data_IF_956312675074
#
_entry.id   IF_956312675074
#
_cell.length_a   1.000
_cell.length_b   1.000
_cell.length_c   1.000
_cell.angle_alpha   90.00
_cell.angle_beta   90.00
_cell.angle_gamma   90.00
#
_symmetry.space_group_name_H-M   'P 1'
#
loop_
_entity.id
_entity.type
_entity.pdbx_description
1 polymer ?
#
# COMPACT_ATOMS: atom_id res chain seq x y z
N UNK A 1 -2.37 4.21 1.62
CA UNK A 1 -2.18 2.92 0.90
C UNK A 1 -2.09 2.35 -0.79
N UNK A 2 -2.03 2.66 -1.58
CA UNK A 2 -2.17 2.48 -2.75
C UNK A 2 -0.93 1.53 -3.05
N UNK A 3 -1.95 0.05 -3.90
CA UNK A 3 -0.94 -1.45 -3.72
C UNK A 3 -1.85 -2.25 -4.02
N UNK A 4 -1.32 -3.07 -5.39
CA UNK A 4 -2.36 -4.30 -5.86
C UNK A 4 -3.28 -5.09 -5.46
N UNK A 5 -2.86 -4.89 -4.19
CA UNK A 5 -3.83 -5.90 -3.34
C UNK A 5 -4.86 -5.22 -2.63
N UNK A 6 -4.98 -3.64 -2.49
CA UNK A 6 -5.97 -2.63 -2.69
C UNK A 6 -6.96 -2.41 -4.16
N UNK A 7 -6.41 -2.92 -4.54
CA UNK A 7 -7.40 -2.83 -5.95
C UNK A 7 -8.23 -3.96 -6.21
N UNK A 8 -9.41 -3.36 -6.74
CA UNK A 8 -10.44 -4.45 -6.46
C UNK A 8 -11.63 -4.79 -7.41
N UNK A 9 -10.94 -5.67 -8.81
CA UNK A 9 -11.48 -5.83 -9.55
C UNK A 9 -13.14 -6.53 -9.42
N UNK A 10 -14.02 -5.69 -9.97
CA UNK A 10 -15.67 -6.62 -9.87
C UNK A 10 -15.46 -7.76 -11.63
N UNK A 11 -16.31 -8.49 -11.31
CA UNK A 11 -16.90 -9.26 -12.25
C UNK A 11 -17.19 -8.58 -14.05
N UNK A 12 -17.80 -7.53 -14.04
CA UNK A 12 -17.44 -6.40 -14.74
C UNK A 12 -16.39 -5.84 -15.27
N UNK A 13 -15.26 -6.24 -15.11
CA UNK A 13 -14.39 -5.16 -15.30
C UNK A 13 -14.15 -4.08 -14.77
N UNK A 14 -14.63 -3.49 -13.84
CA UNK A 14 -14.80 -2.36 -12.79
C UNK A 14 -13.62 -2.35 -11.75
N UNK A 15 -12.51 -1.64 -11.78
CA UNK A 15 -11.84 -0.93 -11.19
C UNK A 15 -12.18 -0.46 -9.83
N UNK A 16 -11.78 -0.34 -8.67
CA UNK A 16 -12.36 0.28 -7.61
C UNK A 16 -11.10 0.50 -6.29
N UNK A 17 -10.26 1.73 -6.03
CA UNK A 17 -9.96 1.29 -5.16
C UNK A 17 -10.98 1.01 -3.71
N UNK A 18 -9.82 0.16 -2.77
CA UNK A 18 -10.31 -0.30 -1.77
C UNK A 18 -9.36 0.15 -0.63
N UNK A 19 -9.87 -0.02 0.93
CA UNK A 19 -9.09 0.02 2.09
C UNK A 19 -8.15 1.74 1.85
N UNK A 20 -9.75 2.68 2.68
CA UNK A 20 -8.85 4.06 2.52
C UNK A 20 -8.65 3.81 4.53
N UNK A 21 -8.72 3.20 5.05
CA UNK A 21 -8.20 3.13 6.72
C UNK A 21 -7.05 3.57 6.97
N UNK A 22 -5.86 4.73 5.41
CA UNK A 22 -5.05 5.58 5.97
C UNK A 22 -5.11 6.76 5.44
N UNK A 23 -6.52 7.11 4.61
CA UNK A 23 -6.56 8.24 3.98
C UNK A 23 -6.94 8.83 5.14
N UNK A 24 -6.51 10.65 4.56
CA UNK A 24 -6.53 11.68 5.40
C UNK A 24 -6.78 12.80 4.80
N UNK A 25 -7.73 13.48 5.11
CA UNK A 25 -8.31 14.74 4.70
C UNK A 25 -6.99 15.33 4.56
N UNK A 26 -6.62 15.94 3.47
CA UNK A 26 -5.30 17.47 3.30
C UNK A 26 -6.39 18.82 2.99
N UNK A 27 -5.42 19.17 4.14
CA UNK A 27 -6.32 20.89 4.33
C UNK A 27 -5.08 21.54 5.17
N UNK A 28 -5.30 22.91 4.64
CA UNK A 28 -4.45 24.12 5.21
C UNK A 28 -4.96 23.98 6.77
N UNK A 29 -3.06 23.88 7.60
CA UNK A 29 -2.73 23.43 7.32
C UNK A 29 -1.59 22.01 7.34
N UNK A 30 -0.58 21.73 6.56
CA UNK A 30 -0.09 20.43 6.17
C UNK A 30 0.64 20.37 7.74
N UNK A 31 -0.04 19.12 8.24
CA UNK A 31 0.34 18.75 9.42
C UNK A 31 1.34 17.30 9.19
N UNK A 32 2.35 17.69 10.24
CA UNK A 32 3.63 16.15 10.23
C UNK A 32 3.04 15.57 10.29
N UNK A 33 2.49 14.83 9.38
CA UNK A 33 2.13 13.04 9.21
C UNK A 33 2.62 12.08 9.65
N UNK A 34 2.43 11.10 10.71
CA UNK A 34 2.97 10.07 11.28
C UNK A 34 4.09 9.00 10.19
N UNK A 35 4.94 8.31 9.92
CA UNK A 35 5.52 7.33 9.43
C UNK A 35 4.83 6.10 9.56
N UNK A 36 3.94 5.55 8.27
CA UNK A 36 2.53 4.55 8.46
C UNK A 36 3.77 3.51 8.41
N UNK A 37 3.25 2.23 8.74
CA UNK A 37 3.55 0.80 9.11
C UNK A 37 3.04 0.11 8.02
N UNK A 38 3.47 0.36 6.97
CA UNK A 38 2.35 -0.36 5.29
C UNK A 38 3.55 -0.51 4.38
N UNK A 39 2.90 -1.41 3.37
CA UNK A 39 3.86 -2.20 2.55
C UNK A 39 4.80 -1.34 1.76
N UNK A 40 5.79 -1.45 1.87
CA UNK A 40 7.50 -0.62 1.81
C UNK A 40 7.43 -0.46 0.07
N UNK A 41 7.37 -1.44 -0.85
CA UNK A 41 7.32 -1.25 -2.20
C UNK A 41 6.37 -0.13 -3.02
N UNK A 42 5.43 0.48 -2.87
CA UNK A 42 5.12 1.55 -3.42
C UNK A 42 5.27 3.31 -2.64
N UNK A 43 6.03 3.11 -1.77
CA UNK A 43 6.20 4.38 -1.37
C UNK A 43 6.85 5.33 -1.69
N UNK A 44 6.95 6.63 -2.07
CA UNK A 44 7.52 7.49 -2.34
C UNK A 44 8.81 8.22 -1.93
N UNK A 45 10.26 8.35 -2.60
CA UNK A 45 11.56 8.73 -1.86
C UNK A 45 11.08 9.75 -1.07
N UNK A 46 10.35 10.79 -1.42
CA UNK A 46 10.34 11.72 0.04
C UNK A 46 10.08 11.21 1.64
N UNK A 47 8.92 10.09 1.42
CA UNK A 47 8.28 9.53 2.60
C UNK A 47 9.71 8.94 3.11
N UNK A 48 10.22 7.45 2.43
CA UNK A 48 11.68 7.36 2.83
C UNK A 48 12.48 8.35 3.40
N UNK A 49 12.95 9.48 2.81
CA UNK A 49 13.99 10.28 3.00
C UNK A 49 13.44 11.32 3.79
N UNK A 50 12.12 11.17 5.03
CA UNK A 50 11.70 11.78 6.24
C UNK A 50 11.51 13.36 5.73
N UNK A 51 11.15 13.09 4.44
CA UNK A 51 10.37 14.87 4.28
C UNK A 51 8.72 15.01 5.36
N UNK A 52 9.37 16.40 5.98
CA UNK A 52 8.34 16.86 7.08
C UNK A 52 7.21 16.74 6.67
N UNK A 53 6.71 17.46 5.28
CA UNK A 53 5.43 17.76 4.27
C UNK A 53 5.55 16.78 3.32
N UNK A 54 4.24 16.16 3.26
CA UNK A 54 3.80 15.74 2.11
C UNK A 54 2.73 15.96 1.92
N UNK A 55 1.93 15.45 0.18
CA UNK A 55 0.99 15.87 -0.08
C UNK A 55 0.07 14.74 -1.07
N UNK A 56 -0.41 14.96 -1.99
CA UNK A 56 -0.95 14.20 -3.20
C UNK A 56 0.03 13.56 -3.81
N UNK A 57 0.83 13.80 -4.05
CA UNK A 57 1.91 13.17 -4.86
C UNK A 57 2.46 11.76 -5.00
N UNK A 58 2.33 11.27 -3.35
CA UNK A 58 3.17 10.72 -3.04
C UNK A 58 1.98 9.13 -3.39
N UNK A 59 0.54 9.44 -3.38
CA UNK A 59 -0.30 8.72 -4.25
C UNK A 59 0.46 8.36 -5.70
N UNK A 60 0.38 9.27 -6.70
CA UNK A 60 0.76 9.29 -7.71
C UNK A 60 1.97 8.31 -8.42
N UNK A 61 3.12 8.20 -7.32
CA UNK A 61 4.51 7.79 -7.06
C UNK A 61 3.52 5.71 -6.47
N UNK A 62 2.86 5.94 -6.11
CA UNK A 62 2.14 4.56 -5.74
C UNK A 62 1.49 3.78 -7.31
N UNK A 63 1.11 4.81 -7.63
CA UNK A 63 0.45 4.59 -9.22
C UNK A 63 1.46 4.05 -10.20
N UNK A 64 2.29 5.06 -10.26
CA UNK A 64 4.01 4.55 -11.18
C UNK A 64 3.94 2.91 -10.93
N UNK A 65 4.30 2.81 -9.51
CA UNK A 65 5.09 1.52 -8.86
C UNK A 65 3.74 0.24 -9.51
N UNK A 66 2.92 0.52 -9.15
CA UNK A 66 1.43 -0.32 -9.52
C UNK A 66 1.08 -0.51 -11.04
N UNK A 67 1.30 0.68 -11.99
CA UNK A 67 1.65 0.73 -13.41
C UNK A 67 2.68 -0.58 -13.83
N UNK A 68 3.68 0.33 -13.29
CA UNK A 68 5.11 -1.04 -13.41
C UNK A 68 4.85 -2.65 -13.24
N UNK A 69 4.29 -2.57 -12.05
CA UNK A 69 3.98 -3.88 -11.79
C UNK A 69 2.97 -4.95 -12.51
N UNK A 70 1.82 -4.34 -13.06
CA UNK A 70 0.92 -4.72 -13.93
C UNK A 70 1.67 -5.24 -15.44
N UNK A 71 2.76 -4.32 -15.73
CA UNK A 71 3.30 -4.71 -16.86
C UNK A 71 4.29 -6.00 -16.86
N UNK A 72 5.07 -5.58 -15.51
CA UNK A 72 6.25 -6.76 -15.24
C UNK A 72 5.36 -8.35 -14.76
N UNK A 73 4.10 -8.19 -14.17
CA UNK A 73 4.01 -9.17 -12.98
C UNK A 73 4.52 -9.41 -12.14
N UNK A 74 5.49 -8.29 -12.03
CA UNK A 74 6.58 -8.45 -10.43
C UNK A 74 6.74 -6.80 -10.01
N UNK A 75 6.22 -7.30 -8.72
CA UNK A 75 6.42 -5.86 -8.27
C UNK A 75 8.54 -4.66 -8.19
N UNK A 76 7.89 -3.25 -8.73
CA UNK A 76 9.41 -3.00 -9.39
C UNK A 76 10.21 -2.59 -7.91
N UNK A 77 9.75 -2.33 -7.04
CA UNK A 77 10.59 -2.07 -5.85
C UNK A 77 10.60 -2.78 -4.79
N UNK A 78 10.71 -3.98 -4.52
CA UNK A 78 10.58 -5.60 -3.65
C UNK A 78 11.48 -4.59 -2.46
N UNK A 79 11.44 -4.07 -1.91
CA UNK A 79 12.26 -3.37 -0.63
C UNK A 79 12.69 -4.05 0.51
N UNK A 80 13.66 -4.74 1.60
CA UNK A 80 12.93 -5.13 2.45
C UNK A 80 13.13 -4.27 3.99
N UNK A 81 14.01 -3.22 3.43
CA UNK A 81 14.02 -2.19 4.67
C UNK A 81 13.97 -1.31 3.94
N UNK A 82 13.77 0.30 4.50
CA UNK A 82 13.64 1.65 3.68
C UNK A 82 14.95 2.06 3.13
N UNK A 83 15.99 1.73 3.49
CA UNK A 83 17.39 2.13 2.79
C UNK A 83 17.52 1.23 1.75
N UNK A 84 17.13 -0.37 1.85
CA UNK A 84 17.19 -1.46 0.79
C UNK A 84 15.98 -0.97 -0.45
N UNK A 85 14.88 -0.44 0.61
CA UNK A 85 13.92 0.13 -1.07
C UNK A 85 14.81 1.76 -1.63
N UNK A 86 15.04 2.49 -0.86
CA UNK A 86 15.85 3.60 -1.65
C UNK A 86 17.09 2.94 -2.53
N UNK A 87 17.80 2.02 -2.07
CA UNK A 87 18.77 1.36 -2.81
C UNK A 87 18.25 1.23 -4.49
N UNK A 88 17.30 0.32 -4.12
CA UNK A 88 16.39 -0.36 -5.16
C UNK A 88 16.09 0.77 -6.62
N UNK A 89 15.47 1.94 -5.76
CA UNK A 89 14.84 3.04 -6.71
C UNK A 89 16.50 3.49 -7.46
N UNK A 90 16.86 3.83 -6.61
CA UNK A 90 18.41 4.38 -6.98
C UNK A 90 19.13 3.75 -8.10
N UNK A 91 18.99 2.31 -7.98
CA UNK A 91 19.65 1.37 -8.71
C UNK A 91 18.96 1.85 -10.26
N UNK A 92 17.30 1.48 -10.47
CA UNK A 92 16.76 1.63 -11.47
C UNK A 92 16.63 2.77 -12.15
N UNK A 93 16.27 3.87 -11.55
CA UNK A 93 16.24 5.57 -11.67
C UNK A 93 17.50 5.99 -11.48
N UNK A 94 18.14 5.86 -11.10
CA UNK A 94 19.94 6.52 -11.12
C UNK A 94 19.44 7.53 -9.86
N UNK A 95 20.90 7.51 -9.30
CA UNK A 95 20.77 8.49 -7.63
C UNK A 95 20.39 10.16 -8.31
N UNK A 96 19.60 10.67 -7.21
CA UNK A 96 18.57 11.95 -7.66
C UNK A 96 20.12 13.34 -7.07
N UNK A 97 19.81 14.66 -7.91
CA UNK A 97 21.09 15.27 -7.65
C UNK A 97 20.09 16.45 -7.65
N UNK A 98 20.80 17.80 -7.26
CA UNK A 98 20.32 18.90 -6.76
C UNK A 98 19.43 19.41 -8.38
N UNK A 99 20.02 18.98 -9.50
CA UNK A 99 19.05 19.12 -10.97
C UNK A 99 17.78 18.72 -11.18
N UNK A 100 17.93 17.04 -10.53
CA UNK A 100 17.23 16.42 -10.63
C UNK A 100 15.63 16.81 -9.64
N UNK A 101 16.24 16.66 -8.34
CA UNK A 101 15.69 17.19 -7.37
C UNK A 101 15.99 18.13 -6.28
N UNK A 102 15.95 19.66 -6.50
CA UNK A 102 15.76 20.64 -5.98
C UNK A 102 16.15 20.39 -4.91
N UNK A 103 17.03 20.42 -3.64
CA UNK A 103 16.73 20.67 -2.19
C UNK A 103 17.47 18.90 -2.26
N UNK A 104 17.47 18.44 -2.68
CA UNK A 104 17.90 16.69 -2.21
C UNK A 104 18.77 16.43 -1.02
N UNK A 105 19.85 17.31 -1.12
CA UNK A 105 21.04 17.49 -0.33
C UNK A 105 20.37 17.79 0.98
N UNK A 106 19.70 18.86 1.07
CA UNK A 106 19.50 19.28 2.20
C UNK A 106 18.18 18.26 3.29
N UNK A 107 17.84 16.88 2.66
CA UNK A 107 16.39 16.70 2.84
C UNK A 107 17.42 15.40 4.18
N UNK A 108 16.65 15.27 5.48
CA UNK A 108 17.34 14.57 6.66
C UNK A 108 17.78 13.29 6.68
N UNK A 109 17.31 12.49 6.19
CA UNK A 109 18.13 11.09 5.72
C UNK A 109 19.26 11.07 4.82
N UNK A 110 19.05 11.67 3.81
CA UNK A 110 20.72 11.87 3.01
C UNK A 110 21.66 12.46 3.93
N UNK A 111 21.68 13.13 4.81
CA UNK A 111 22.98 12.81 5.53
C UNK A 111 23.40 12.46 6.61
N UNK A 112 22.24 11.09 6.51
CA UNK A 112 22.74 10.31 7.82
C UNK A 112 23.02 9.07 7.00
N UNK A 113 22.38 8.76 6.13
CA UNK A 113 22.94 7.18 5.18
C UNK A 113 23.26 7.46 4.23
N UNK A 114 24.71 6.70 3.82
CA UNK A 114 25.82 6.74 2.92
C UNK A 114 24.94 5.62 1.73
N UNK A 115 24.37 6.25 0.89
CA UNK A 115 23.80 5.52 -0.52
C UNK A 115 24.69 4.68 -1.49
N UNK A 116 24.64 4.24 -2.68
CA UNK A 116 25.09 3.89 -3.71
C UNK A 116 25.02 4.87 -4.70
N UNK A 117 25.79 5.09 -5.39
CA UNK A 117 25.76 6.27 -6.34
C UNK A 117 25.48 5.47 -7.96
N UNK A 118 24.47 5.86 -8.12
CA UNK A 118 24.26 5.13 -9.65
C UNK A 118 23.89 6.28 -10.94
N UNK A 119 24.56 6.64 -11.43
CA UNK A 119 24.70 7.85 -12.43
C UNK A 119 23.83 8.04 -13.85
N UNK A 120 23.14 6.28 -13.60
CA UNK A 120 22.35 6.74 -15.25
C UNK A 120 20.92 5.29 -14.54
N UNK A 121 19.70 6.46 -14.89
CA UNK A 121 18.66 4.82 -15.07
C UNK A 121 18.84 3.98 -16.03
N UNK A 122 18.20 2.83 -15.64
CA UNK A 122 18.53 1.59 -16.16
C UNK A 122 16.98 0.81 -16.41
N UNK A 123 15.94 1.80 -15.95
CA UNK A 123 14.41 1.36 -16.28
C UNK A 123 14.25 1.46 -17.91
N UNK A 124 14.86 1.54 -18.79
CA UNK A 124 14.28 0.93 -20.04
C UNK A 124 14.86 0.04 -19.80
N UNK A 125 15.62 -0.99 -19.72
CA UNK A 125 15.87 -2.04 -19.90
C UNK A 125 15.01 -3.28 -19.23
N UNK A 126 14.46 -2.65 -18.34
CA UNK A 126 13.23 -3.56 -17.55
C UNK A 126 11.99 -3.49 -18.16
N UNK A 127 11.45 -2.44 -19.52
CA UNK A 127 10.42 -2.38 -19.89
C UNK A 127 10.56 -2.52 -21.59
N UNK A 128 11.12 -3.60 -21.91
CA UNK A 128 11.57 -3.80 -23.09
C UNK A 128 10.14 -3.76 -24.53
N UNK A 129 9.52 -3.91 -24.06
CA UNK A 129 7.84 -3.97 -24.55
C UNK A 129 6.92 -3.17 -24.66
N UNK A 130 7.44 -2.23 -23.56
CA UNK A 130 6.59 -0.95 -23.44
C UNK A 130 7.38 0.16 -24.44
N UNK A 131 5.90 0.98 -24.89
CA UNK A 131 6.17 1.50 -26.14
C UNK A 131 6.74 3.03 -25.51
N UNK A 132 7.23 4.10 -26.21
CA UNK A 132 8.23 5.08 -25.75
C UNK A 132 7.79 5.71 -25.49
N UNK A 133 6.46 6.47 -25.60
CA UNK A 133 5.10 6.79 -25.23
C UNK A 133 4.43 6.50 -23.57
N UNK A 134 4.03 4.99 -23.46
CA UNK A 134 4.12 4.16 -21.94
C UNK A 134 5.48 4.70 -20.91
N UNK A 135 6.41 4.35 -22.09
CA UNK A 135 7.42 4.70 -20.54
C UNK A 135 7.85 6.02 -20.44
N UNK A 136 7.54 7.18 -21.52
CA UNK A 136 7.20 8.69 -20.87
C UNK A 136 6.61 9.10 -19.99
N UNK A 137 5.19 8.15 -20.08
CA UNK A 137 4.27 8.18 -18.77
C UNK A 137 4.84 7.47 -17.37
N UNK A 138 5.13 6.65 -17.27
CA UNK A 138 6.23 5.77 -16.22
C UNK A 138 7.21 6.55 -15.47
N UNK A 139 7.68 7.06 -16.84
CA UNK A 139 8.61 8.20 -15.54
C UNK A 139 8.47 9.44 -15.14
N UNK A 140 6.90 9.73 -15.25
CA UNK A 140 6.23 11.01 -15.46
C UNK A 140 6.09 11.00 -13.92
N UNK A 141 5.16 9.52 -13.88
CA UNK A 141 4.72 8.67 -12.82
C UNK A 141 6.02 8.66 -10.98
N UNK A 142 6.70 8.32 -11.84
CA UNK A 142 8.14 8.09 -10.76
C UNK A 142 8.98 9.50 -10.78
N UNK A 143 9.42 10.35 -11.07
CA UNK A 143 9.69 11.70 -10.81
C UNK A 143 10.24 11.86 -9.65
N UNK A 144 10.83 12.18 -9.41
CA UNK A 144 11.91 12.53 -8.11
C UNK A 144 11.28 13.75 -7.11
N UNK A 145 11.52 14.81 -7.73
CA UNK A 145 10.66 15.89 -7.16
C UNK A 145 9.11 15.82 -7.18
N UNK A 146 8.58 15.75 -5.78
CA UNK A 146 7.15 16.07 -5.96
C UNK A 146 6.64 16.89 -6.55
N UNK A 147 7.13 18.09 -6.48
CA UNK A 147 6.66 19.43 -7.41
C UNK A 147 6.36 18.94 -8.68
N UNK A 148 7.16 18.27 -9.47
CA UNK A 148 7.40 18.32 -10.85
C UNK A 148 6.53 16.91 -11.34
N UNK A 149 5.90 16.00 -10.54
CA UNK A 149 5.42 15.11 -10.66
C UNK A 149 4.68 15.45 -10.90
N UNK A 150 3.93 14.27 -12.24
CA UNK A 150 2.39 14.50 -12.96
C UNK A 150 1.94 14.66 -11.77
N UNK A 151 0.61 15.14 -11.89
CA UNK A 151 -0.97 15.08 -11.24
C UNK A 151 -1.76 14.02 -11.88
N UNK A 152 -3.01 13.58 -11.14
CA UNK A 152 -3.56 12.34 -11.42
C UNK A 152 -4.30 13.08 -12.83
N UNK A 153 -4.91 14.10 -12.87
CA UNK A 153 -5.76 15.24 -13.68
C UNK A 153 -4.95 15.17 -14.93
N UNK A 154 -3.26 15.15 -14.80
CA UNK A 154 -2.42 15.59 -16.23
C UNK A 154 -2.45 13.97 -16.95
N UNK A 155 -1.76 13.03 -15.80
CA UNK A 155 -2.04 12.35 -16.20
C UNK A 155 -2.77 11.45 -17.16
N UNK A 156 -4.66 11.48 -17.07
CA UNK A 156 -5.10 11.08 -17.69
C UNK A 156 -5.77 11.32 -18.97
N UNK A 157 -4.72 12.70 -19.15
CA UNK A 157 -4.34 13.48 -20.40
C UNK A 157 -3.92 13.09 -21.66
N UNK A 158 -2.78 12.10 -20.62
CA UNK A 158 -1.30 11.50 -21.26
C UNK A 158 -1.58 10.31 -22.81
N UNK A 159 -0.58 10.93 -24.02
CA UNK A 159 -0.74 10.32 -24.93
C UNK A 159 -1.57 8.73 -25.27
N UNK A 160 -0.60 8.35 -23.78
CA UNK A 160 0.22 6.29 -23.46
C UNK A 160 -1.66 6.03 -23.88
N UNK A 161 -3.02 6.69 -23.05
CA UNK A 161 -4.38 6.28 -23.35
C UNK A 161 -4.65 6.06 -24.40
N UNK A 162 -4.55 6.48 -25.57
CA UNK A 162 -4.27 6.85 -26.79
C UNK A 162 -3.80 5.77 -27.73
N UNK A 163 -2.87 5.57 -26.81
CA UNK A 163 -1.99 4.94 -28.30
C UNK A 163 -2.61 3.37 -28.43
N UNK A 164 -2.02 2.88 -29.67
CA UNK A 164 -3.04 1.72 -29.81
C UNK A 164 -1.56 0.44 -29.37
N UNK A 165 -2.40 -0.84 -28.82
CA UNK A 165 -4.36 -1.11 -29.24
C UNK A 165 -4.63 0.08 -27.39
N UNK A 166 -5.82 -0.08 -28.31
CA UNK A 166 -6.85 0.91 -27.14
C UNK A 166 -7.36 0.01 -25.88
N UNK A 167 -7.61 0.60 -24.91
CA UNK A 167 -8.41 -0.04 -23.50
C UNK A 167 -9.60 -1.04 -24.08
N UNK A 168 -9.20 -2.01 -23.72
CA UNK A 168 -10.46 -3.35 -23.75
C UNK A 168 -11.71 -2.74 -23.48
N UNK A 169 -13.00 -2.98 -23.81
CA UNK A 169 -14.14 -2.42 -22.95
C UNK A 169 -14.14 -3.31 -21.57
N UNK A 170 -14.48 -3.17 -20.72
CA UNK A 170 -14.99 -3.43 -19.29
C UNK A 170 -15.37 -4.55 -19.32
N UNK A 171 -16.83 -4.95 -20.56
CA UNK A 171 -17.66 -6.19 -20.61
C UNK A 171 -16.86 -7.10 -21.13
N UNK A 172 -15.14 -6.86 -22.00
CA UNK A 172 -14.59 -7.59 -22.71
C UNK A 172 -13.15 -8.71 -21.29
N UNK A 173 -13.54 -7.63 -20.20
CA UNK A 173 -12.52 -8.44 -19.17
C UNK A 173 -13.26 -10.02 -18.75
N UNK A 174 -11.99 -11.11 -18.38
CA UNK A 174 -12.18 -12.38 -18.37
C UNK A 174 -13.62 -12.30 -17.25
N UNK A 175 -14.35 -12.57 -16.70
CA UNK A 175 -15.73 -12.67 -16.11
C UNK A 175 -15.49 -14.07 -15.18
N UNK A 176 -14.59 -13.73 -14.15
CA UNK A 176 -14.52 -15.23 -13.17
C UNK A 176 -16.03 -14.84 -12.70
N UNK A 177 -16.49 -16.23 -11.88
CA UNK A 177 -17.55 -15.87 -11.15
C UNK A 177 -16.93 -15.85 -9.88
N UNK A 178 -17.44 -14.69 -9.48
CA UNK A 178 -17.54 -13.55 -8.04
C UNK A 178 -18.16 -14.59 -7.06
N UNK A 179 -17.22 -15.01 -5.92
CA UNK A 179 -17.88 -15.89 -5.01
C UNK A 179 -18.84 -15.66 -4.10
N UNK A 180 -19.00 -14.87 -4.67
CA UNK A 180 -20.56 -14.14 -4.05
C UNK A 180 -21.67 -14.50 -4.96
N UNK A 181 -21.61 -14.99 -6.32
CA UNK A 181 -22.40 -15.65 -7.59
C UNK A 181 -22.71 -16.86 -7.62
N UNK A 182 -20.96 -17.64 -7.31
CA UNK A 182 -21.02 -19.08 -6.60
C UNK A 182 -22.14 -19.44 -5.68
N UNK A 183 -23.38 -19.01 -5.76
CA UNK A 183 -24.42 -18.71 -5.06
C UNK A 183 -24.22 -19.69 -3.63
N UNK A 184 -24.52 -18.90 -2.39
CA UNK A 184 -24.61 -20.09 -1.08
C UNK A 184 -24.92 -21.16 -1.46
N UNK A 185 -24.02 -21.98 -1.15
CA UNK A 185 -24.82 -23.02 -0.80
C UNK A 185 -25.55 -22.91 0.49
N UNK A 186 -26.47 -22.67 0.77
CA UNK A 186 -27.43 -22.90 1.73
C UNK A 186 -26.80 -23.84 3.04
N UNK A 187 -25.81 -23.38 3.35
CA UNK A 187 -25.58 -24.79 4.44
C UNK A 187 -26.71 -25.07 5.18
N UNK A 188 -26.67 -26.61 4.69
CA UNK A 188 -27.89 -27.12 5.27
C UNK A 188 -27.54 -27.57 6.73
N UNK A 189 -26.70 -26.92 7.44
CA UNK A 189 -26.08 -27.38 8.54
C UNK A 189 -26.15 -25.54 9.28
N UNK A 190 -27.40 -25.97 10.48
CA UNK A 190 -27.49 -25.08 11.37
C UNK A 190 -25.97 -24.55 12.42
N UNK A 191 -25.97 -23.18 11.95
CA UNK A 191 -24.87 -23.03 12.40
C UNK A 191 -24.68 -23.56 14.16
N UNK A 192 -23.53 -23.98 14.38
CA UNK A 192 -23.47 -24.32 15.97
C UNK A 192 -23.82 -23.58 16.82
N UNK A 193 -24.75 -24.22 17.80
CA UNK A 193 -25.55 -23.09 18.90
C UNK A 193 -23.99 -22.96 20.01
N UNK A 194 -24.20 -21.69 20.16
CA UNK A 194 -23.38 -21.19 21.20
C UNK A 194 -23.05 -22.18 22.36
N UNK A 195 -22.30 -22.57 23.14
CA UNK A 195 -21.93 -23.13 24.03
C UNK A 195 -23.17 -22.73 25.34
N UNK A 196 -23.33 -23.40 26.50
CA UNK A 196 -24.38 -23.38 27.26
C UNK A 196 -23.87 -22.68 28.21
N UNK A 197 -22.73 -22.18 28.19
CA UNK A 197 -22.68 -21.24 29.31
C UNK A 197 -22.71 -19.57 29.85
N UNK A 198 -23.31 -19.17 28.82
CA UNK A 198 -23.60 -17.92 29.14
C UNK A 198 -25.02 -17.99 30.65
N UNK A 199 -25.45 -18.52 31.65
CA UNK A 199 -26.58 -18.71 32.08
C UNK A 199 -25.72 -18.22 33.50
N UNK A 200 -24.58 -18.25 33.65
CA UNK A 200 -23.91 -18.38 34.57
C UNK A 200 -23.33 -16.92 34.82
N UNK A 201 -23.68 -15.57 34.06
CA UNK A 201 -23.19 -14.40 33.81
C UNK A 201 -24.47 -13.67 34.44
N UNK A 202 -25.64 -14.25 34.35
CA UNK A 202 -27.33 -13.77 34.79
C UNK A 202 -27.03 -13.18 36.34
N UNK A 203 -25.77 -14.12 36.95
CA UNK A 203 -26.32 -14.30 38.93
C UNK A 203 -25.08 -13.40 39.28
N UNK A 204 -23.90 -12.90 38.27
CA UNK A 204 -23.27 -11.90 39.36
C UNK A 204 -23.54 -10.96 39.32
N UNK A 205 -24.85 -10.17 39.32
CA UNK A 205 -25.30 -8.77 39.76
C UNK A 205 -25.75 -8.79 41.10
N UNK A 206 -25.31 -8.31 41.68
CA UNK A 206 -25.41 -7.08 43.30
C UNK A 206 -24.35 -7.65 44.13
N UNK A 207 -23.50 -6.07 44.08
CA UNK A 207 -23.30 -5.54 45.37
C UNK A 207 -21.76 -4.22 45.16
N UNK A 208 -22.30 -3.14 44.55
CA UNK A 208 -22.35 -1.80 45.52
C UNK A 208 -20.84 -1.65 45.69
N UNK A 209 -20.57 0.01 44.92
CA UNK A 209 -19.79 0.79 44.94
C UNK A 209 -17.66 0.96 44.87
N UNK A 210 -17.73 2.44 44.09
CA UNK A 210 -16.93 2.98 44.05
C UNK A 210 -15.69 3.29 43.94
N UNK A 211 -14.94 3.71 42.74
CA UNK A 211 -13.98 4.35 42.68
C UNK A 211 -12.37 4.02 42.23
N UNK A 212 -12.04 5.12 41.29
CA UNK A 212 -10.68 5.19 41.04
C UNK A 212 -9.99 3.56 40.56
N UNK A 213 -8.91 3.03 39.56
CA UNK A 213 -7.57 3.30 39.56
C UNK A 213 -7.13 2.00 38.44
N UNK A 214 -5.98 2.55 38.00
CA UNK A 214 -4.84 1.69 37.46
C UNK A 214 -4.39 0.54 37.76
N UNK A 215 -4.15 -0.39 37.20
CA UNK A 215 -2.65 -0.89 37.36
C UNK A 215 -2.63 -2.88 37.64
N UNK A 216 -2.20 -3.44 36.62
CA UNK A 216 -0.84 -4.61 36.71
C UNK A 216 -0.82 -5.54 37.66
N UNK A 217 -0.24 -6.42 37.57
CA UNK A 217 0.24 -7.44 38.14
C UNK A 217 0.03 -8.76 38.68
N UNK A 218 0.97 -9.54 37.82
CA UNK A 218 1.29 -11.04 37.71
C UNK A 218 1.15 -12.11 38.90
N UNK A 219 0.34 -13.28 38.69
CA UNK A 219 0.77 -14.59 38.89
C UNK A 219 -0.07 -15.52 39.57
N UNK A 220 -0.25 -16.62 39.41
CA UNK A 220 -0.01 -17.88 39.77
C UNK A 220 -1.12 -19.22 39.48
N UNK A 221 -0.02 -20.49 38.96
CA UNK A 221 -0.53 -21.29 38.39
C UNK A 221 -1.97 -21.86 39.19
N UNK A 222 -2.76 -22.53 38.12
CA UNK A 222 -3.13 -23.98 38.34
C UNK A 222 -4.06 -24.33 37.10
N UNK A 223 -3.27 -25.78 37.18
CA UNK A 223 -3.17 -27.09 36.21
C UNK A 223 -4.91 -27.48 36.07
N UNK A 224 -5.56 -27.50 34.67
CA UNK A 224 -6.82 -28.07 34.43
C UNK A 224 -6.88 -28.16 33.06
N UNK A 225 -6.46 -29.32 32.24
CA UNK A 225 -6.30 -29.37 30.88
C UNK A 225 -7.92 -29.21 30.17
N UNK A 226 -7.63 -28.44 29.21
CA UNK A 226 -8.74 -28.26 28.30
C UNK A 226 -7.99 -28.71 26.77
N UNK A 227 -8.26 -29.56 25.95
CA UNK A 227 -7.70 -29.73 24.42
C UNK A 227 -7.36 -28.81 23.66
N UNK A 228 -5.99 -28.62 23.00
CA UNK A 228 -5.46 -27.55 22.19
C UNK A 228 -5.42 -28.20 20.66
N UNK A 229 -5.94 -26.99 20.40
CA UNK A 229 -5.69 -27.00 18.15
C UNK A 229 -4.46 -27.05 18.52
N UNK A 230 -3.81 -27.56 17.34
CA UNK A 230 -2.91 -27.47 16.89
C UNK A 230 -2.70 -26.88 15.70
N UNK A 231 -2.08 -25.62 15.02
CA UNK A 231 -1.60 -25.22 14.21
C UNK A 231 -0.46 -25.56 13.28
N UNK A 232 -0.35 -26.55 12.42
CA UNK A 232 1.11 -26.53 11.58
C UNK A 232 1.04 -25.63 10.61
N UNK A 233 2.47 -24.79 10.69
CA UNK A 233 2.92 -24.37 9.49
C UNK A 233 3.16 -24.61 8.92
#
# INVERSE_FOLDING_TARGET
>A
DLKTSNLLLSHKGILKVGDFGLAREYGSPLKAYTPVVVTLWYRAPELLLCTKEYSIPIDVWSVGCIFAELLQMTALFPGKSEVDQLNRIFKDLGTPNEQVWPGFNSLPAVNKIKFHDYPVSNLRAKFSTLSEIGLGLLLKFLTYDPAQRITAEEALKHAYFGEPPLPIDPAMFPTWPAKSELGHKRAMAASPKPPSGGGEYKKLGGEDDDGYGFRLGMGVDMRRGGAGFSLKF
#
